data_IF_343718753271
#
_entry.id   IF_343718753271
#
_cell.length_a   1.000
_cell.length_b   1.000
_cell.length_c   1.000
_cell.angle_alpha   90.00
_cell.angle_beta   90.00
_cell.angle_gamma   90.00
#
_symmetry.space_group_name_H-M   'P 1'
#
loop_
_entity.id
_entity.type
_entity.pdbx_description
1 polymer ?
#
# COMPACT_ATOMS: atom_id res chain seq x y z
N UNK A 1 25.39 -63.48 -4.17
CA UNK A 1 24.06 -63.74 -4.25
C UNK A 1 23.39 -62.40 -4.97
N UNK A 2 23.63 -62.75 -6.43
CA UNK A 2 22.89 -61.60 -7.61
C UNK A 2 21.53 -61.58 -7.64
N UNK A 3 20.85 -60.86 -8.50
CA UNK A 3 20.50 -59.44 -8.75
C UNK A 3 19.20 -58.84 -9.13
N UNK A 4 18.48 -57.73 -8.96
CA UNK A 4 17.54 -57.56 -10.37
C UNK A 4 17.98 -55.39 -10.01
N UNK A 5 18.24 -54.87 -11.01
CA UNK A 5 18.03 -54.82 -12.48
C UNK A 5 16.44 -53.65 -12.97
N UNK A 6 16.47 -52.91 -12.96
CA UNK A 6 17.05 -51.89 -14.19
C UNK A 6 16.08 -50.42 -14.24
N UNK A 7 16.45 -49.67 -14.30
CA UNK A 7 16.83 -48.60 -15.29
C UNK A 7 15.92 -48.10 -16.55
N UNK A 8 15.96 -46.64 -16.23
CA UNK A 8 16.00 -45.81 -18.05
C UNK A 8 16.71 -44.49 -17.57
N UNK A 9 17.81 -44.23 -18.16
CA UNK A 9 17.61 -43.17 -19.61
C UNK A 9 17.14 -41.82 -19.61
N UNK A 10 17.16 -41.21 -20.51
CA UNK A 10 18.66 -40.31 -20.82
C UNK A 10 18.50 -39.18 -21.44
N UNK A 11 19.24 -37.68 -21.36
CA UNK A 11 19.86 -36.83 -22.62
C UNK A 11 21.16 -36.67 -22.56
N UNK A 12 21.97 -36.41 -23.19
CA UNK A 12 23.21 -35.35 -23.00
C UNK A 12 23.00 -34.29 -23.79
N UNK A 13 24.14 -33.29 -22.98
CA UNK A 13 24.24 -32.27 -24.49
C UNK A 13 25.34 -32.15 -24.84
N UNK A 14 26.00 -31.08 -25.91
CA UNK A 14 26.46 -30.58 -26.78
C UNK A 14 26.92 -31.49 -27.90
N UNK A 15 27.57 -30.83 -28.91
CA UNK A 15 27.74 -29.60 -29.68
C UNK A 15 27.40 -28.73 -30.82
N UNK A 16 27.81 -27.54 -30.79
CA UNK A 16 28.29 -26.42 -32.31
C UNK A 16 28.17 -26.90 -33.63
N UNK A 17 27.98 -25.95 -34.31
CA UNK A 17 28.72 -25.14 -35.76
C UNK A 17 27.79 -24.34 -36.98
N UNK A 18 29.26 -22.91 -36.79
CA UNK A 18 28.77 -22.44 -37.73
C UNK A 18 27.57 -21.60 -38.36
N UNK A 19 27.83 -19.78 -38.74
CA UNK A 19 28.34 -19.30 -39.61
C UNK A 19 27.40 -19.09 -40.94
N UNK A 20 27.51 -18.21 -41.45
CA UNK A 20 27.32 -17.69 -42.79
C UNK A 20 26.34 -16.35 -42.76
N UNK A 21 27.81 -15.32 -43.51
CA UNK A 21 27.39 -14.34 -44.32
C UNK A 21 26.09 -13.53 -44.80
N UNK A 22 26.63 -11.89 -44.74
CA UNK A 22 27.29 -10.88 -45.50
C UNK A 22 26.18 -10.46 -46.68
N UNK A 23 26.28 -9.12 -47.16
CA UNK A 23 25.62 -8.57 -48.03
C UNK A 23 24.46 -8.04 -48.00
N UNK A 24 23.83 -6.79 -47.83
CA UNK A 24 24.13 -5.94 -48.92
C UNK A 24 22.65 -4.70 -49.05
N UNK A 25 23.25 -3.14 -49.64
CA UNK A 25 22.42 -2.44 -49.87
C UNK A 25 21.42 -2.12 -51.04
N UNK A 26 19.94 -1.92 -50.81
CA UNK A 26 19.32 -1.11 -51.86
C UNK A 26 17.94 -0.66 -51.43
N UNK A 27 17.75 0.96 -51.61
CA UNK A 27 17.06 1.40 -52.36
C UNK A 27 15.45 0.99 -53.01
N UNK A 28 14.75 2.35 -53.09
CA UNK A 28 13.51 2.24 -53.92
C UNK A 28 12.65 1.88 -53.25
N UNK A 29 11.64 2.51 -52.92
CA UNK A 29 11.26 4.14 -53.59
C UNK A 29 10.13 3.40 -54.59
N UNK A 30 9.04 3.33 -54.82
CA UNK A 30 7.59 3.86 -55.14
C UNK A 30 6.41 3.51 -55.14
N UNK A 31 5.60 4.06 -54.66
CA UNK A 31 3.86 4.51 -55.48
C UNK A 31 3.26 2.75 -55.47
N UNK A 32 2.05 2.88 -54.86
CA UNK A 32 0.47 2.90 -55.73
C UNK A 32 -0.55 3.12 -54.42
N UNK A 33 -1.28 3.56 -54.17
CA UNK A 33 -2.83 3.81 -54.25
C UNK A 33 -3.52 3.74 -55.44
N UNK A 34 -4.77 2.97 -55.19
CA UNK A 34 -6.13 3.80 -55.09
C UNK A 34 -7.19 3.26 -54.06
N UNK A 35 -8.33 4.23 -54.11
CA UNK A 35 -9.25 4.42 -52.83
C UNK A 35 -10.32 3.14 -54.02
N UNK A 36 -11.10 2.52 -52.83
CA UNK A 36 -12.38 2.00 -52.87
C UNK A 36 -12.97 2.65 -51.57
N UNK A 37 -14.54 2.90 -51.98
CA UNK A 37 -15.04 3.42 -51.17
C UNK A 37 -16.21 2.49 -50.49
N UNK A 38 -17.11 2.71 -49.33
CA UNK A 38 -18.42 2.84 -49.25
C UNK A 38 -18.54 2.64 -47.31
N UNK A 39 -19.02 4.09 -47.20
CA UNK A 39 -20.26 4.11 -46.57
C UNK A 39 -21.04 2.83 -45.74
N UNK A 40 -21.55 3.58 -44.16
CA UNK A 40 -22.42 4.34 -43.74
C UNK A 40 -22.07 3.55 -41.88
N UNK A 41 -22.71 4.58 -41.20
CA UNK A 41 -23.37 4.65 -40.09
C UNK A 41 -23.31 5.61 -39.14
N UNK A 42 -24.27 6.08 -38.47
CA UNK A 42 -24.04 7.25 -37.96
C UNK A 42 -23.94 6.68 -36.44
N UNK A 43 -22.93 7.59 -35.87
CA UNK A 43 -23.47 7.42 -34.57
C UNK A 43 -23.15 9.02 -33.53
N UNK A 44 -23.94 9.54 -32.62
CA UNK A 44 -24.36 10.48 -31.98
C UNK A 44 -23.04 11.30 -31.10
N UNK A 45 -22.29 12.29 -31.51
CA UNK A 45 -21.83 13.16 -30.15
C UNK A 45 -22.84 13.18 -28.97
N UNK A 46 -22.39 12.46 -28.05
CA UNK A 46 -22.75 12.90 -26.98
C UNK A 46 -21.59 13.66 -26.00
N UNK A 47 -21.87 14.57 -25.62
CA UNK A 47 -21.04 15.27 -24.91
C UNK A 47 -20.47 14.93 -23.46
N UNK A 48 -19.11 14.09 -23.46
CA UNK A 48 -18.30 13.91 -22.70
C UNK A 48 -17.95 15.01 -22.30
N UNK A 49 -18.62 15.52 -20.48
CA UNK A 49 -17.79 15.64 -19.49
C UNK A 49 -16.67 15.57 -19.05
N UNK A 50 -15.98 16.72 -20.23
CA UNK A 50 -14.84 16.28 -19.70
C UNK A 50 -14.32 17.14 -18.18
N UNK A 51 -14.61 16.83 -16.64
CA UNK A 51 -14.45 17.37 -15.16
C UNK A 51 -12.58 17.54 -15.53
N UNK A 52 -12.50 18.68 -15.98
CA UNK A 52 -11.73 19.44 -15.28
C UNK A 52 -10.99 18.95 -14.16
N UNK A 53 -10.21 17.82 -13.41
CA UNK A 53 -9.82 17.87 -11.86
C UNK A 53 -8.52 18.23 -12.47
N UNK A 54 -8.09 19.19 -11.34
CA UNK A 54 -6.63 20.11 -11.65
C UNK A 54 -5.78 19.04 -10.67
N UNK A 55 -5.53 17.99 -11.78
CA UNK A 55 -4.29 17.09 -11.56
C UNK A 55 -2.86 17.56 -10.41
N UNK A 56 -3.00 18.11 -9.25
CA UNK A 56 -1.43 17.67 -8.65
C UNK A 56 -1.54 16.51 -8.28
N UNK A 57 -0.64 16.27 -9.00
CA UNK A 57 0.12 14.61 -8.41
C UNK A 57 -0.28 13.75 -7.28
N UNK A 58 -0.59 13.06 -7.12
CA UNK A 58 -1.22 12.58 -5.90
C UNK A 58 0.29 12.00 -5.31
N UNK A 59 0.70 13.24 -3.79
CA UNK A 59 1.69 12.57 -3.25
C UNK A 59 1.66 11.80 -2.74
N UNK A 60 3.29 11.40 -3.20
CA UNK A 60 3.56 9.79 -2.68
C UNK A 60 3.88 9.43 -1.39
N UNK A 61 2.71 8.84 -1.07
CA UNK A 61 2.82 8.49 0.05
C UNK A 61 4.26 7.65 0.51
N UNK A 62 4.44 8.26 1.84
CA UNK A 62 5.63 7.33 2.52
C UNK A 62 5.11 6.09 2.88
N UNK A 63 6.16 3.99 2.84
CA UNK A 63 5.85 3.32 3.12
C UNK A 63 5.34 3.51 4.85
N UNK A 64 4.28 2.34 5.33
CA UNK A 64 4.11 2.79 6.82
C UNK A 64 5.70 1.60 7.59
N UNK A 65 5.28 1.72 9.05
CA UNK A 65 6.19 0.97 9.57
C UNK A 65 5.01 0.05 10.38
N UNK A 66 3.92 0.69 11.00
CA UNK A 66 2.36 0.11 10.94
C UNK A 66 1.43 0.23 9.83
N UNK A 67 0.43 -0.60 9.59
CA UNK A 67 -0.24 0.03 8.62
C UNK A 67 -1.51 -0.01 9.43
N UNK A 68 -2.51 0.77 8.87
CA UNK A 68 -3.45 1.40 9.17
C UNK A 68 -4.77 0.12 9.54
N UNK A 69 -5.07 -1.24 8.80
CA UNK A 69 -5.49 -1.70 8.59
C UNK A 69 -5.07 -3.27 9.33
N UNK A 70 -5.72 -4.11 10.29
CA UNK A 70 -5.16 -4.91 11.05
C UNK A 70 -5.70 -6.68 9.89
N UNK A 71 -5.37 -7.40 9.60
CA UNK A 71 -6.33 -8.27 9.27
C UNK A 71 -6.79 -9.96 10.19
N UNK A 72 -7.99 -9.86 10.26
CA UNK A 72 -8.88 -11.31 10.85
C UNK A 72 -8.12 -12.36 10.49
N UNK A 73 -7.31 -13.33 11.38
CA UNK A 73 -7.26 -14.40 10.93
C UNK A 73 -8.92 -15.92 11.52
N UNK A 74 -9.56 -15.91 10.23
CA UNK A 74 -10.68 -17.09 10.45
C UNK A 74 -10.46 -18.20 10.82
N UNK A 75 -11.47 -19.03 10.88
CA UNK A 75 -10.99 -20.74 11.29
C UNK A 75 -10.59 -21.32 9.99
N UNK A 76 -10.79 -20.44 8.68
CA UNK A 76 -10.62 -20.79 7.49
C UNK A 76 -9.16 -20.67 6.53
N UNK A 77 -8.88 -20.01 7.08
CA UNK A 77 -7.48 -19.20 6.99
C UNK A 77 -7.58 -17.63 7.00
N UNK A 78 -6.82 -16.57 6.87
CA UNK A 78 -6.73 -15.10 6.84
C UNK A 78 -8.15 -14.67 5.78
N UNK A 79 -9.08 -14.36 6.11
CA UNK A 79 -9.99 -13.41 5.86
C UNK A 79 -9.61 -12.08 5.32
N UNK A 80 -9.94 -11.46 4.47
CA UNK A 80 -9.55 -10.71 3.57
C UNK A 80 -10.96 -9.45 3.83
N UNK A 81 -11.17 -9.77 4.76
CA UNK A 81 -12.31 -8.95 5.49
C UNK A 81 -12.15 -7.98 6.71
N UNK A 82 -11.26 -7.31 6.28
CA UNK A 82 -10.31 -6.24 7.20
C UNK A 82 -11.08 -5.95 7.97
N UNK A 83 -10.85 -6.06 9.65
CA UNK A 83 -11.71 -5.23 10.00
C UNK A 83 -10.76 -3.91 9.93
N UNK A 84 -11.31 -3.19 9.67
CA UNK A 84 -10.80 -1.53 10.02
C UNK A 84 -11.52 -1.68 11.44
N UNK A 85 -10.39 -0.98 12.63
CA UNK A 85 -11.14 -0.99 13.83
C UNK A 85 -11.74 0.23 13.77
N UNK A 86 -12.89 -0.75 14.05
CA UNK A 86 -13.83 0.41 13.87
C UNK A 86 -14.39 1.41 14.97
N UNK A 87 -13.40 2.31 15.25
CA UNK A 87 -13.48 3.56 15.97
C UNK A 87 -14.83 3.84 15.58
N UNK A 88 -16.26 3.82 16.16
CA UNK A 88 -17.37 4.93 16.08
C UNK A 88 -16.90 6.60 15.84
N UNK A 89 -17.18 7.39 15.22
CA UNK A 89 -16.70 7.71 14.88
C UNK A 89 -15.39 7.93 13.56
N UNK A 90 -15.68 8.08 12.52
CA UNK A 90 -14.48 8.89 11.63
C UNK A 90 -13.82 9.48 12.47
N UNK A 91 -12.69 9.28 12.50
CA UNK A 91 -11.70 9.80 13.28
C UNK A 91 -10.89 11.20 12.32
N UNK A 92 -11.50 12.31 12.76
CA UNK A 92 -11.49 13.76 12.19
C UNK A 92 -10.18 14.33 12.39
N UNK A 93 -9.40 13.47 13.71
CA UNK A 93 -8.21 13.90 13.98
C UNK A 93 -6.80 13.80 12.91
N UNK A 94 -7.18 12.65 11.89
CA UNK A 94 -6.60 12.39 10.75
C UNK A 94 -5.95 13.16 9.86
N UNK A 95 -7.69 14.42 9.59
CA UNK A 95 -7.80 15.08 8.49
C UNK A 95 -6.88 16.28 8.82
N UNK A 96 -5.69 16.68 8.13
CA UNK A 96 -4.36 17.61 8.36
C UNK A 96 -5.45 19.10 7.69
N UNK A 97 -6.56 19.48 7.58
CA UNK A 97 -6.78 20.30 7.17
C UNK A 97 -7.93 20.83 8.35
N UNK A 98 -8.43 19.51 9.29
CA UNK A 98 -9.51 19.69 10.47
C UNK A 98 -8.29 20.04 11.27
N UNK A 99 -6.85 19.28 11.50
CA UNK A 99 -5.97 19.92 12.11
C UNK A 99 -6.10 21.65 12.20
N UNK A 100 -5.42 21.75 11.14
CA UNK A 100 -4.88 23.21 10.91
C UNK A 100 -6.12 24.13 11.37
N UNK A 101 -7.24 24.18 10.67
CA UNK A 101 -8.37 24.85 10.62
C UNK A 101 -9.18 24.47 12.30
N UNK A 102 -9.04 23.32 12.57
CA UNK A 102 -9.62 23.10 13.87
C UNK A 102 -9.18 23.64 15.35
N UNK A 103 -7.94 23.88 15.47
CA UNK A 103 -7.14 24.46 16.15
C UNK A 103 -6.89 26.07 15.78
N UNK A 104 -6.61 27.28 16.86
CA UNK A 104 -6.46 28.55 16.68
C UNK A 104 -7.73 29.19 16.51
N UNK A 105 -7.38 30.64 16.11
CA UNK A 105 -8.28 31.67 16.82
C UNK A 105 -9.84 31.42 16.01
N UNK A 106 -10.10 30.68 14.78
CA UNK A 106 -11.43 30.31 13.89
C UNK A 106 -11.37 28.81 14.42
N UNK A 107 -10.96 28.14 15.10
CA UNK A 107 -11.47 26.86 15.34
C UNK A 107 -12.81 26.38 16.07
N UNK A 108 -13.26 27.48 16.40
CA UNK A 108 -15.03 27.18 16.77
C UNK A 108 -15.68 27.68 15.89
N UNK A 109 -15.40 28.14 14.92
CA UNK A 109 -16.10 28.62 13.87
C UNK A 109 -16.65 27.81 12.66
N UNK A 110 -14.81 27.10 12.70
CA UNK A 110 -14.51 25.64 11.86
C UNK A 110 -15.92 24.26 12.06
N UNK A 111 -15.43 24.08 13.69
CA UNK A 111 -15.81 22.87 13.85
C UNK A 111 -17.84 23.42 14.18
N UNK A 112 -18.00 24.43 13.99
CA UNK A 112 -20.17 24.42 13.66
C UNK A 112 -19.88 24.37 12.21
N UNK A 113 -18.79 24.90 11.21
CA UNK A 113 -19.39 24.37 10.20
C UNK A 113 -19.41 23.07 10.09
N UNK A 114 -18.31 22.28 10.11
CA UNK A 114 -18.40 20.93 10.08
C UNK A 114 -19.34 19.98 10.43
N UNK A 115 -19.86 20.54 11.63
CA UNK A 115 -21.13 20.08 12.30
C UNK A 115 -22.39 19.88 11.41
N UNK A 116 -22.58 21.09 11.00
CA UNK A 116 -23.47 21.33 10.13
C UNK A 116 -23.05 20.63 9.32
N UNK A 117 -22.21 20.29 8.07
CA UNK A 117 -21.91 19.71 6.77
C UNK A 117 -22.26 18.88 7.27
N UNK A 118 -21.94 17.38 8.57
CA UNK A 118 -21.93 16.47 8.59
C UNK A 118 -23.60 16.15 8.84
N UNK A 119 -24.47 17.23 9.54
CA UNK A 119 -25.92 17.16 9.35
C UNK A 119 -26.63 17.40 8.06
N UNK A 120 -25.92 17.76 7.18
CA UNK A 120 -26.30 17.73 5.97
C UNK A 120 -26.22 17.13 4.85
N UNK A 121 -25.45 15.89 4.84
CA UNK A 121 -25.37 15.11 3.57
C UNK A 121 -26.55 15.06 2.64
N UNK A 122 -25.93 14.82 1.50
CA UNK A 122 -26.64 14.68 0.17
C UNK A 122 -26.33 15.72 -0.93
N UNK A 123 -27.59 15.71 -1.61
CA UNK A 123 -28.01 16.78 -2.60
C UNK A 123 -28.84 17.28 -2.56
N UNK A 124 -29.14 19.02 -3.01
CA UNK A 124 -30.77 19.19 -2.78
C UNK A 124 -31.48 18.83 -4.30
N UNK A 125 -32.47 19.00 -4.62
CA UNK A 125 -33.57 18.65 -6.07
C UNK A 125 -32.77 19.57 -6.70
N UNK A 126 -31.81 20.24 -7.14
CA UNK A 126 -31.17 20.87 -8.06
C UNK A 126 -30.01 20.44 -8.32
N UNK A 127 -29.95 18.96 -7.81
CA UNK A 127 -28.09 18.10 -7.72
C UNK A 127 -27.20 18.65 -6.80
N UNK A 128 -27.62 19.95 -5.99
CA UNK A 128 -26.15 20.30 -5.91
C UNK A 128 -26.49 20.05 -4.14
N UNK A 129 -24.81 20.35 -3.71
CA UNK A 129 -24.91 19.54 -2.42
C UNK A 129 -25.41 20.30 -1.36
N UNK A 130 -26.07 19.23 -0.72
CA UNK A 130 -27.25 20.14 0.74
C UNK A 130 -26.15 21.39 1.55
N UNK A 131 -24.68 20.83 1.96
CA UNK A 131 -24.30 21.58 3.13
C UNK A 131 -24.25 23.21 2.26
N UNK A 132 -24.01 23.04 0.82
CA UNK A 132 -23.68 24.24 0.53
C UNK A 132 -25.19 25.73 0.66
N UNK A 133 -26.05 24.92 0.63
CA UNK A 133 -27.45 25.98 0.70
C UNK A 133 -27.54 25.69 1.87
N UNK A 134 -27.64 24.78 2.92
CA UNK A 134 -27.62 24.98 4.54
C UNK A 134 -26.87 25.34 6.01
N UNK A 135 -25.27 25.33 5.14
CA UNK A 135 -24.14 25.73 5.87
C UNK A 135 -23.51 26.94 5.67
N UNK A 136 -23.91 27.63 4.50
CA UNK A 136 -23.39 29.05 4.32
C UNK A 136 -23.27 29.97 5.03
N UNK A 137 -23.87 29.57 6.05
CA UNK A 137 -23.70 31.01 6.92
C UNK A 137 -22.50 30.54 7.88
N UNK A 138 -22.38 29.84 8.24
CA UNK A 138 -21.16 29.59 8.90
C UNK A 138 -19.54 28.84 8.07
N UNK A 139 -19.79 29.07 6.67
CA UNK A 139 -18.73 29.00 5.40
C UNK A 139 -18.73 30.40 5.66
N UNK A 140 -19.58 31.67 5.86
CA UNK A 140 -18.82 33.17 5.38
C UNK A 140 -18.34 33.30 6.64
N UNK A 141 -19.12 33.14 7.90
CA UNK A 141 -18.60 33.55 8.99
C UNK A 141 -16.87 33.19 9.37
N UNK A 142 -16.51 31.69 8.48
CA UNK A 142 -15.40 30.94 8.63
C UNK A 142 -14.43 31.79 7.65
N UNK A 143 -14.62 32.24 6.74
CA UNK A 143 -13.85 32.62 5.21
C UNK A 143 -13.52 34.51 6.40
N UNK A 144 -14.59 35.17 6.76
CA UNK A 144 -14.10 36.43 7.38
C UNK A 144 -12.92 36.12 8.64
N UNK A 145 -13.30 35.40 9.45
CA UNK A 145 -12.32 34.68 10.46
C UNK A 145 -10.74 34.46 10.24
N UNK A 146 -11.40 33.60 9.08
CA UNK A 146 -9.84 33.71 8.32
C UNK A 146 -8.90 34.59 7.73
N UNK A 147 -9.54 35.28 7.25
CA UNK A 147 -9.30 36.75 6.52
C UNK A 147 -8.85 37.55 7.79
N UNK A 148 -9.59 37.78 8.47
CA UNK A 148 -9.17 38.16 9.35
C UNK A 148 -8.12 38.02 10.75
N UNK A 149 -7.39 36.35 10.52
CA UNK A 149 -6.76 35.93 11.20
C UNK A 149 -5.68 35.38 10.15
N UNK A 150 -5.38 36.26 8.49
CA UNK A 150 -4.45 35.47 7.93
C UNK A 150 -3.05 35.20 8.30
N UNK A 151 -2.20 35.82 9.25
CA UNK A 151 -1.07 35.74 9.86
C UNK A 151 -0.95 34.08 10.27
N UNK A 152 -1.97 34.37 11.25
CA UNK A 152 -2.18 33.23 11.81
C UNK A 152 -1.80 31.80 11.14
N UNK A 153 -2.85 31.93 10.27
CA UNK A 153 -2.99 31.22 8.82
C UNK A 153 -1.91 30.52 7.84
N UNK A 154 -1.00 31.63 7.76
CA UNK A 154 0.07 32.14 7.08
C UNK A 154 1.10 31.23 7.50
N UNK A 155 1.75 30.89 8.45
CA UNK A 155 2.60 30.35 9.04
C UNK A 155 2.72 29.46 9.64
N UNK A 156 3.51 28.71 8.75
CA UNK A 156 3.29 27.33 8.36
C UNK A 156 3.99 26.50 9.81
N UNK A 157 4.59 26.96 10.74
CA UNK A 157 5.36 27.14 12.14
C UNK A 157 4.29 27.05 13.40
N UNK A 158 2.96 27.71 13.29
CA UNK A 158 1.82 27.23 14.02
C UNK A 158 0.87 25.92 13.71
N UNK A 159 1.58 25.33 12.90
CA UNK A 159 1.38 23.88 12.65
C UNK A 159 1.04 23.36 14.25
N UNK A 160 -0.10 23.11 14.99
CA UNK A 160 -0.05 22.10 16.27
C UNK A 160 0.58 21.05 16.18
N UNK A 161 1.89 20.81 15.58
CA UNK A 161 2.53 19.72 15.57
C UNK A 161 3.36 19.41 17.12
N UNK A 162 2.04 19.91 18.12
CA UNK A 162 2.64 19.15 19.16
C UNK A 162 2.58 17.68 19.30
N UNK A 163 3.95 16.89 19.42
CA UNK A 163 4.07 15.29 18.33
C UNK A 163 3.57 14.63 19.38
N UNK A 164 2.47 14.73 20.50
CA UNK A 164 2.40 14.35 21.77
C UNK A 164 0.96 13.34 21.45
N UNK A 165 0.19 14.08 20.85
CA UNK A 165 -1.36 13.00 20.56
C UNK A 165 -0.65 12.37 19.34
N UNK A 166 0.02 12.33 18.53
CA UNK A 166 0.41 10.71 17.71
C UNK A 166 1.21 9.53 18.61
N UNK A 167 1.47 9.51 19.89
CA UNK A 167 2.18 8.30 20.29
C UNK A 167 0.98 7.51 20.73
N UNK A 168 -0.31 7.95 21.20
CA UNK A 168 -0.75 7.14 21.82
C UNK A 168 -1.35 6.46 20.55
N UNK A 169 -2.45 6.99 18.97
CA UNK A 169 -3.33 5.79 18.18
C UNK A 169 -1.71 5.08 17.83
N UNK A 170 -0.54 5.82 17.79
CA UNK A 170 0.87 4.72 17.24
C UNK A 170 0.91 3.63 18.19
N UNK A 171 0.88 3.90 19.28
CA UNK A 171 0.49 2.69 20.43
C UNK A 171 -0.20 1.66 20.63
N UNK A 172 -1.72 1.73 20.46
CA UNK A 172 -2.78 1.31 19.98
C UNK A 172 -2.45 0.78 19.14
N UNK A 173 -2.25 0.88 17.88
CA UNK A 173 -1.88 0.54 16.50
C UNK A 173 -0.58 -0.75 16.75
N UNK A 174 0.20 -0.60 17.00
CA UNK A 174 1.17 -1.12 17.29
C UNK A 174 1.62 -2.27 18.31
N UNK A 175 0.47 -2.16 19.45
CA UNK A 175 -0.10 -3.27 20.08
C UNK A 175 -1.53 -4.27 19.21
N UNK A 176 -2.02 -3.68 18.75
CA UNK A 176 -2.91 -4.66 18.19
C UNK A 176 -2.29 -5.35 16.71
N UNK A 177 -1.28 -4.72 16.21
CA UNK A 177 -0.11 -5.42 14.87
C UNK A 177 0.64 -6.38 15.91
N UNK A 178 1.45 -5.89 17.19
CA UNK A 178 1.68 -7.02 17.85
C UNK A 178 1.20 -8.46 18.44
N UNK A 179 0.28 -7.71 18.83
CA UNK A 179 -0.75 -9.03 19.62
C UNK A 179 -0.87 -10.02 17.95
N UNK A 180 -1.72 -9.60 17.01
CA UNK A 180 -1.65 -10.42 15.54
C UNK A 180 -0.72 -11.08 15.07
N UNK A 181 0.69 -10.56 15.05
CA UNK A 181 2.74 -11.18 14.81
C UNK A 181 2.04 -11.96 16.07
N UNK A 182 1.77 -11.68 17.10
CA UNK A 182 2.01 -12.86 18.32
C UNK A 182 1.06 -14.10 17.95
N UNK A 183 -0.10 -13.69 18.12
CA UNK A 183 -0.82 -14.91 17.42
C UNK A 183 -0.46 -15.28 16.01
N UNK A 184 -0.06 -14.80 14.98
CA UNK A 184 0.65 -15.92 13.78
C UNK A 184 1.93 -16.15 14.19
N UNK A 185 3.31 -16.06 15.14
CA UNK A 185 4.00 -16.91 15.28
C UNK A 185 3.88 -17.82 16.58
N UNK A 186 3.13 -17.83 17.34
CA UNK A 186 2.28 -18.84 18.19
C UNK A 186 1.68 -19.93 17.23
N UNK A 187 0.64 -19.47 16.30
CA UNK A 187 0.49 -20.46 15.26
C UNK A 187 1.49 -21.06 14.16
N UNK A 188 2.36 -20.62 13.90
CA UNK A 188 3.69 -21.23 13.45
C UNK A 188 4.37 -21.71 14.19
N UNK A 189 4.49 -21.95 15.44
CA UNK A 189 5.30 -22.36 16.67
C UNK A 189 4.35 -23.96 17.01
N UNK A 190 3.05 -23.82 17.02
CA UNK A 190 2.16 -25.15 17.24
C UNK A 190 1.78 -25.61 15.93
N UNK A 191 2.24 -25.90 15.17
CA UNK A 191 2.19 -26.09 13.42
C UNK A 191 0.65 -26.07 13.04
N UNK A 192 -0.13 -24.92 13.61
CA UNK A 192 -1.39 -24.14 12.68
C UNK A 192 -1.42 -23.80 11.59
N UNK A 193 0.08 -22.96 11.40
CA UNK A 193 0.41 -22.59 10.16
C UNK A 193 1.79 -22.83 9.51
N UNK A 194 1.56 -23.24 8.00
CA UNK A 194 2.77 -23.87 7.46
C UNK A 194 3.64 -22.93 7.25
N UNK A 195 4.67 -22.68 7.57
CA UNK A 195 6.11 -22.15 7.67
C UNK A 195 6.58 -22.56 6.24
N UNK A 196 7.18 -21.59 5.26
CA UNK A 196 8.14 -21.93 4.56
C UNK A 196 9.10 -20.97 4.12
N UNK A 197 9.94 -21.22 3.39
CA UNK A 197 11.01 -20.55 2.75
C UNK A 197 10.49 -19.68 1.47
N UNK A 198 11.04 -18.55 1.23
CA UNK A 198 10.25 -17.52 0.04
C UNK A 198 10.51 -18.45 -1.46
N UNK A 199 10.16 -18.67 -2.40
CA UNK A 199 10.09 -18.97 -3.85
C UNK A 199 11.51 -18.18 -4.25
N UNK A 200 12.22 -18.73 -5.24
CA UNK A 200 13.32 -17.85 -5.35
C UNK A 200 13.36 -16.63 -6.28
N UNK A 201 11.82 -16.14 -7.09
CA UNK A 201 11.87 -15.01 -7.96
C UNK A 201 10.98 -14.15 -6.83
N UNK A 202 10.19 -14.78 -5.55
CA UNK A 202 9.76 -13.76 -4.92
C UNK A 202 10.48 -13.72 -3.37
N UNK A 203 11.30 -13.40 -3.55
CA UNK A 203 12.09 -13.31 -2.63
C UNK A 203 12.05 -11.83 -2.17
N UNK A 204 11.57 -11.19 -0.85
CA UNK A 204 11.65 -9.63 -0.65
C UNK A 204 13.19 -9.47 -1.01
N UNK A 205 13.20 -8.42 -1.12
CA UNK A 205 14.95 -7.05 -1.29
C UNK A 205 14.32 -6.27 -0.22
N UNK A 206 15.85 -6.35 0.66
CA UNK A 206 15.56 -5.35 1.99
C UNK A 206 17.10 -4.54 1.73
N UNK A 207 16.58 -3.02 1.72
CA UNK A 207 17.53 -1.89 1.87
C UNK A 207 17.64 -1.43 3.11
N UNK A 208 18.80 -1.30 3.81
CA UNK A 208 19.25 -0.71 4.66
C UNK A 208 20.23 0.35 5.03
N UNK A 209 19.95 1.68 5.37
CA UNK A 209 20.62 2.42 5.27
C UNK A 209 21.06 2.71 6.65
N UNK A 210 22.11 2.62 7.11
CA UNK A 210 22.89 2.41 8.42
C UNK A 210 22.95 4.26 9.29
N UNK A 211 23.47 5.10 8.23
CA UNK A 211 23.09 6.49 8.02
C UNK A 211 22.20 6.91 9.05
N UNK A 212 21.21 6.77 8.74
CA UNK A 212 19.44 6.91 9.02
C UNK A 212 19.15 6.09 10.11
N UNK A 213 19.32 4.97 10.01
CA UNK A 213 19.18 3.95 11.03
C UNK A 213 17.74 3.06 10.66
N UNK A 214 17.81 3.42 9.46
CA UNK A 214 16.27 2.80 8.41
C UNK A 214 16.67 1.58 7.61
N UNK A 215 15.81 0.92 7.38
CA UNK A 215 15.64 -0.46 6.81
C UNK A 215 14.15 0.02 5.78
N UNK A 216 14.02 -0.59 4.54
CA UNK A 216 12.88 -0.68 4.00
C UNK A 216 12.94 -2.43 3.34
N UNK A 217 11.99 -3.18 3.65
CA UNK A 217 11.70 -4.52 2.83
C UNK A 217 10.61 -4.22 1.69
N UNK A 218 10.82 -4.96 0.45
CA UNK A 218 10.11 -4.84 -0.60
C UNK A 218 9.59 -6.38 -0.93
N UNK A 219 8.31 -6.57 -0.83
CA UNK A 219 7.32 -7.91 -1.43
C UNK A 219 6.48 -7.30 -2.70
N UNK A 220 6.67 -8.50 -3.76
CA UNK A 220 5.77 -8.69 -4.95
C UNK A 220 4.57 -8.70 -4.27
N UNK A 221 3.31 -7.72 -4.87
CA UNK A 221 1.91 -7.76 -4.49
C UNK A 221 1.29 -9.40 -4.99
N UNK A 222 1.40 -9.88 -5.88
CA UNK A 222 1.13 -11.15 -6.25
C UNK A 222 2.21 -11.93 -6.71
N UNK A 223 1.79 -13.41 -6.60
CA UNK A 223 2.16 -14.21 -6.81
C UNK A 223 2.17 -14.98 -8.31
N UNK A 224 3.24 -16.00 -8.52
CA UNK A 224 3.09 -16.82 -10.28
C UNK A 224 1.86 -17.49 -10.50
N UNK A 225 1.20 -17.84 -9.33
CA UNK A 225 0.11 -18.68 -9.30
C UNK A 225 -1.35 -17.41 -9.18
N UNK A 226 -1.10 -16.34 -8.97
CA UNK A 226 -1.85 -15.75 -8.63
C UNK A 226 -2.76 -15.02 -6.99
N UNK A 227 -2.02 -15.78 -6.29
CA UNK A 227 -2.18 -15.49 -5.12
C UNK A 227 -1.60 -13.70 -4.45
N UNK A 228 -2.68 -13.43 -4.02
CA UNK A 228 -2.41 -11.94 -3.86
C UNK A 228 -1.42 -12.08 -1.76
N UNK A 229 -0.45 -11.14 -2.09
CA UNK A 229 0.04 -10.98 -0.45
C UNK A 229 -0.78 -10.13 0.11
N UNK A 230 -1.82 -10.88 1.75
CA UNK A 230 -2.72 -10.35 2.45
C UNK A 230 -2.03 -9.36 3.51
N UNK A 231 -0.72 -9.56 3.87
CA UNK A 231 0.01 -8.88 5.16
C UNK A 231 1.57 -9.68 4.63
N UNK A 232 2.03 -8.54 5.57
CA UNK A 232 3.62 -8.76 6.23
C UNK A 232 4.30 -8.52 7.47
N UNK A 233 5.05 -8.64 7.92
CA UNK A 233 5.69 -8.21 9.13
C UNK A 233 7.15 -8.58 9.17
N UNK A 234 7.83 -7.57 9.89
CA UNK A 234 9.39 -7.45 9.80
C UNK A 234 9.51 -8.21 11.26
N UNK A 235 10.64 -8.56 11.63
CA UNK A 235 11.02 -9.09 13.28
C UNK A 235 12.59 -8.97 13.28
N UNK A 236 12.91 -8.87 14.59
CA UNK A 236 14.14 -8.35 14.84
C UNK A 236 14.92 -9.94 15.46
N UNK A 237 16.02 -9.86 15.48
CA UNK A 237 16.73 -10.94 16.12
C UNK A 237 16.51 -11.37 17.24
N UNK A 238 15.73 -10.78 17.90
CA UNK A 238 15.00 -11.28 19.55
C UNK A 238 13.42 -11.42 19.66
N UNK A 239 12.81 -11.31 17.74
CA UNK A 239 11.59 -11.49 17.92
C UNK A 239 10.78 -10.48 18.23
N UNK A 240 11.27 -9.10 18.37
CA UNK A 240 10.20 -7.96 18.17
C UNK A 240 9.93 -7.63 17.11
N UNK A 241 8.96 -6.67 17.02
CA UNK A 241 8.30 -6.45 15.72
C UNK A 241 8.56 -5.11 15.18
N UNK A 242 9.20 -5.15 14.39
CA UNK A 242 10.21 -3.63 13.86
C UNK A 242 8.90 -3.27 13.06
N UNK A 243 8.00 -3.67 12.07
CA UNK A 243 7.24 -2.89 11.13
C UNK A 243 6.06 -4.14 10.80
N UNK A 244 4.69 -4.08 10.11
CA UNK A 244 3.68 -4.78 9.66
C UNK A 244 2.82 -4.04 9.03
N UNK A 245 2.49 -4.80 8.19
CA UNK A 245 1.28 -3.77 7.20
C UNK A 245 0.10 -5.12 6.35
N UNK A 246 -1.20 -4.57 6.32
CA UNK A 246 -1.82 -4.99 5.06
C UNK A 246 -1.25 -4.66 4.16
N UNK A 247 -1.88 -5.57 3.13
CA UNK A 247 -1.74 -5.45 1.22
C UNK A 247 -1.89 -3.51 0.80
N UNK A 248 -2.94 -3.31 1.47
CA UNK A 248 -3.61 -2.14 1.03
C UNK A 248 -2.64 -0.75 2.19
N UNK A 249 -2.20 -0.86 2.89
CA UNK A 249 -1.46 -0.35 3.38
C UNK A 249 -0.01 -0.17 3.13
N UNK A 250 0.66 -1.65 2.28
CA UNK A 250 2.01 -1.25 1.88
C UNK A 250 1.97 -1.11 0.69
N UNK A 251 0.55 -1.26 -0.34
CA UNK A 251 1.07 -1.06 -1.54
C UNK A 251 1.00 0.44 -2.49
N UNK A 252 2.57 0.45 -2.98
CA UNK A 252 3.09 1.37 -3.42
C UNK A 252 2.93 1.71 -5.06
N UNK A 253 1.95 1.35 -5.48
CA UNK A 253 1.85 0.99 -7.06
C UNK A 253 3.25 -0.34 -7.41
N UNK A 254 2.34 -0.51 -9.15
CA UNK A 254 3.15 -1.85 -9.34
C UNK A 254 4.60 -1.27 -9.40
N UNK A 255 5.19 -0.33 -9.80
CA UNK A 255 6.92 -0.04 -9.89
C UNK A 255 7.30 -0.64 -8.49
N UNK A 256 6.81 -0.47 -7.41
CA UNK A 256 7.64 -0.27 -6.19
C UNK A 256 6.90 -1.83 -5.02
N UNK A 257 5.85 -2.34 -5.92
CA UNK A 257 5.13 -3.49 -5.40
C UNK A 257 4.50 -3.06 -3.63
N UNK A 258 5.02 -3.91 -2.44
CA UNK A 258 4.09 -3.64 -0.96
C UNK A 258 5.25 -3.32 -0.24
N UNK A 259 5.16 -2.16 0.16
CA UNK A 259 7.03 -2.02 1.07
C UNK A 259 6.74 -1.36 2.63
N UNK A 260 7.37 -2.08 3.13
CA UNK A 260 7.52 -1.88 4.64
C UNK A 260 8.97 -0.94 4.90
N UNK A 261 8.57 0.01 5.95
CA UNK A 261 9.74 0.85 6.66
C UNK A 261 9.68 0.18 8.05
N UNK A 262 11.04 -0.12 8.48
CA UNK A 262 11.51 -0.02 9.93
C UNK A 262 12.44 0.24 10.51
N UNK A 263 12.70 0.99 11.60
CA UNK A 263 13.99 1.17 12.46
C UNK A 263 14.64 0.14 12.44
N UNK A 264 16.21 0.39 12.62
CA UNK A 264 17.43 -0.80 12.40
C UNK A 264 17.87 -0.23 13.72
N UNK A 265 18.04 -0.45 14.70
CA UNK A 265 18.89 -0.54 16.45
C UNK A 265 20.25 -0.54 15.90
N UNK A 266 20.96 -0.13 16.09
CA UNK A 266 22.51 -0.51 16.68
C UNK A 266 23.19 -2.12 17.02
N UNK A 267 22.70 -2.46 17.44
CA UNK A 267 22.44 -3.96 18.06
C UNK A 267 21.62 -5.09 17.10
N UNK A 268 21.30 -4.29 16.29
CA UNK A 268 20.06 -5.69 15.15
C UNK A 268 21.04 -6.25 14.35
N UNK A 269 21.15 -7.60 14.84
CA UNK A 269 22.10 -8.71 13.63
C UNK A 269 21.48 -8.81 13.02
N UNK A 270 19.89 -9.39 12.67
CA UNK A 270 19.53 -9.93 11.49
C UNK A 270 17.94 -9.16 11.23
N UNK A 271 17.48 -9.29 10.28
CA UNK A 271 15.70 -8.45 10.04
C UNK A 271 14.97 -9.71 9.63
N UNK A 272 13.93 -10.73 10.27
CA UNK A 272 13.57 -11.73 9.49
C UNK A 272 11.92 -10.99 9.44
N UNK A 273 11.72 -10.86 7.70
CA UNK A 273 10.65 -11.04 7.03
C UNK A 273 10.03 -12.14 6.60
N UNK A 274 8.34 -11.89 6.91
CA UNK A 274 7.01 -13.07 6.59
C UNK A 274 6.18 -12.17 5.73
N UNK A 275 5.38 -12.77 4.82
CA UNK A 275 4.50 -12.43 4.70
C UNK A 275 3.78 -13.56 4.40
N UNK A 276 2.70 -13.40 4.26
CA UNK A 276 1.31 -14.30 3.91
C UNK A 276 0.66 -13.81 2.82
N UNK A 277 0.44 -14.93 1.77
CA UNK A 277 -0.39 -14.88 0.36
C UNK A 277 -1.59 -15.42 0.54
N UNK A 278 -3.18 -15.09 -0.39
CA UNK A 278 -4.30 -15.56 -0.28
C UNK A 278 -3.92 -16.74 -1.73
N UNK A 279 -3.86 -17.85 -1.16
CA UNK A 279 -3.54 -19.18 -1.70
C UNK A 279 -4.86 -19.47 -1.73
N UNK A 280 -5.38 -20.12 -3.40
CA UNK A 280 -7.20 -20.37 -3.54
C UNK A 280 -7.20 -21.76 -2.68
N UNK A 281 -6.20 -22.39 -2.93
CA UNK A 281 -6.43 -24.07 -2.81
C UNK A 281 -5.86 -24.66 -1.13
N UNK A 282 -5.39 -24.07 -0.62
CA UNK A 282 -5.32 -23.94 1.23
C UNK A 282 -6.19 -24.14 2.31
N UNK A 283 -6.43 -25.01 2.48
CA UNK A 283 -7.27 -25.19 4.20
C UNK A 283 -6.49 -24.39 5.53
N UNK A 284 -4.85 -24.43 5.02
CA UNK A 284 -4.30 -24.32 5.99
C UNK A 284 -3.30 -22.86 5.28
N UNK A 285 -3.14 -21.78 6.74
CA UNK A 285 -2.52 -20.36 5.95
C UNK A 285 -0.75 -20.68 6.21
N UNK A 286 -0.22 -20.21 4.61
CA UNK A 286 1.01 -20.53 4.43
C UNK A 286 1.72 -19.30 4.33
N UNK A 287 3.07 -19.25 5.59
CA UNK A 287 3.67 -18.16 6.00
C UNK A 287 5.13 -18.42 5.10
N UNK A 288 5.59 -17.04 4.12
CA UNK A 288 7.22 -17.18 3.61
C UNK A 288 7.83 -16.67 4.52
N UNK A 289 8.89 -17.12 5.07
CA UNK A 289 10.39 -16.44 5.24
C UNK A 289 11.27 -16.76 5.14
N UNK A 290 11.76 -15.27 5.16
CA UNK A 290 13.45 -15.16 5.08
C UNK A 290 13.90 -14.21 5.69
N UNK A 291 15.09 -14.62 6.18
CA UNK A 291 16.21 -13.65 7.27
C UNK A 291 17.06 -12.68 6.49
N UNK A 292 18.03 -11.56 6.79
CA UNK A 292 18.59 -11.43 6.28
C UNK A 292 19.58 -10.80 7.63
N UNK A 293 20.37 -10.89 6.95
CA UNK A 293 22.38 -10.39 7.98
C UNK A 293 22.21 -8.74 7.59
N UNK A 294 22.12 -7.63 9.04
CA UNK A 294 22.03 -6.48 8.98
C UNK A 294 23.51 -6.42 8.94
N UNK A 295 24.28 -5.34 7.98
CA UNK A 295 25.37 -4.87 7.88
C UNK A 295 25.66 -4.43 9.58
N UNK A 296 26.76 -4.51 10.17
CA UNK A 296 27.41 -4.37 11.13
C UNK A 296 28.00 -2.52 10.64
N UNK A 297 28.23 -1.58 11.34
CA UNK A 297 29.32 -0.55 11.09
C UNK A 297 30.34 -0.65 11.34
#
# INVERSE_FOLDING_TARGET
MTPYRLASSARRCFPSTASITAGGACIGLLIYSPASSCATEAANPSPTSAINSSGRPPRRRRPPVFGSSVPIITSRGISTTMTTTSIETVDREDCPLCKKFGSGPCGKVFQQWLSCTDANPGKDESGEPLHLTKCAIFAEKLAVCIDTNAEYYANDENDGSTEDVDATNNSELKDAWSDFVREMEDGIKGHQYKLQSFPEKLQPTIHVKLSSKMGASYFKPQMENGASIISAYILDDRGNVLAAGAKDDMDMGSRFGCVLRFEVSDRMQSATCRAIYDEESGSDVTVYSKTFLVPKR
#
